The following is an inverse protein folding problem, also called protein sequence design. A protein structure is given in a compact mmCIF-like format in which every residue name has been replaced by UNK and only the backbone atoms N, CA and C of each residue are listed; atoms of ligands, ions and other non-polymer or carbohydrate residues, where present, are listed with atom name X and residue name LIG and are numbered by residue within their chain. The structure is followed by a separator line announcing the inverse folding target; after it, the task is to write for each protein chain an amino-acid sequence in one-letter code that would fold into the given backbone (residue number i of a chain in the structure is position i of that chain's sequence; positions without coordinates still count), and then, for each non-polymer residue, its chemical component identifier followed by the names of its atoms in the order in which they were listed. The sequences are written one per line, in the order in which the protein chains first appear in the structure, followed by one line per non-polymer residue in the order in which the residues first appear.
data_IF_570954807413
#
_entry.id   IF_570954807413
#
_cell.length_a   1.000
_cell.length_b   1.000
_cell.length_c   1.000
_cell.angle_alpha   90.00
_cell.angle_beta   90.00
_cell.angle_gamma   90.00
#
_symmetry.space_group_name_H-M   'P 1'
#
loop_
_entity.id
_entity.type
_entity.pdbx_description
1 polymer ?
#
# COMPACT_ATOMS: atom_id res chain seq x y z
N UNK A 1 -29.44 -9.95 -3.83
CA UNK A 1 -28.23 -8.74 -3.78
C UNK A 1 -27.95 -8.76 -5.11
N UNK A 2 -28.52 -7.85 -5.97
CA UNK A 2 -28.29 -7.72 -6.87
C UNK A 2 -27.42 -6.54 -7.47
N UNK A 3 -25.95 -7.00 -7.57
CA UNK A 3 -24.46 -6.11 -7.37
C UNK A 3 -24.47 -6.43 -8.82
N UNK A 4 -24.51 -5.64 -10.01
CA UNK A 4 -23.87 -5.50 -11.21
C UNK A 4 -22.18 -5.72 -11.00
N UNK A 5 -22.22 -6.81 -12.47
CA UNK A 5 -21.08 -7.27 -12.86
C UNK A 5 -19.83 -5.87 -12.42
N UNK A 6 -20.20 -4.57 -13.13
CA UNK A 6 -19.26 -3.73 -13.00
C UNK A 6 -19.20 -3.19 -11.74
N UNK A 7 -19.93 -3.35 -11.01
CA UNK A 7 -19.82 -2.83 -9.33
C UNK A 7 -18.89 -3.69 -8.52
N UNK A 8 -19.07 -5.48 -9.06
CA UNK A 8 -18.65 -6.32 -8.50
C UNK A 8 -17.11 -5.94 -9.04
N UNK A 9 -16.25 -5.57 -10.05
CA UNK A 9 -15.36 -5.00 -10.63
C UNK A 9 -14.42 -3.92 -10.03
N UNK A 10 -15.73 -3.39 -9.99
CA UNK A 10 -15.26 -1.95 -9.08
C UNK A 10 -15.20 -2.03 -7.69
N UNK A 11 -14.93 -3.51 -7.05
CA UNK A 11 -14.46 -3.61 -5.85
C UNK A 11 -13.22 -4.50 -5.82
N UNK A 12 -12.52 -4.46 -6.63
CA UNK A 12 -11.48 -5.66 -7.10
C UNK A 12 -10.28 -4.97 -7.40
N UNK A 13 -8.81 -5.23 -7.32
CA UNK A 13 -7.74 -4.73 -7.72
C UNK A 13 -7.78 -4.40 -8.91
N UNK A 14 -8.73 -5.15 -9.40
CA UNK A 14 -9.01 -5.41 -11.03
C UNK A 14 -8.96 -3.80 -11.55
N UNK A 15 -10.16 -3.13 -11.12
CA UNK A 15 -10.37 -1.79 -11.16
C UNK A 15 -9.42 -0.70 -11.30
N UNK A 16 -8.77 -0.89 -10.48
CA UNK A 16 -7.29 -0.19 -10.18
C UNK A 16 -6.05 -0.11 -11.00
N UNK A 17 -6.41 -1.75 -11.65
CA UNK A 17 -5.10 -2.04 -12.87
C UNK A 17 -5.54 -2.22 -13.95
N UNK A 18 -6.96 -2.12 -14.20
CA UNK A 18 -7.73 -1.99 -15.51
C UNK A 18 -6.72 -1.42 -16.73
N UNK A 19 -6.23 -0.26 -16.68
CA UNK A 19 -5.58 0.07 -17.43
C UNK A 19 -4.19 -0.09 -17.34
N UNK A 20 -3.92 -0.84 -17.07
CA UNK A 20 -2.37 -1.75 -16.19
C UNK A 20 -2.35 -3.18 -17.04
N UNK A 21 -2.55 -3.02 -18.07
CA UNK A 21 -2.29 -4.87 -18.88
C UNK A 21 -0.99 -5.55 -17.89
N UNK A 22 0.09 -5.32 -17.78
CA UNK A 22 0.80 -5.96 -16.47
C UNK A 22 0.61 -6.43 -15.49
N UNK A 23 -1.02 -6.22 -15.15
CA UNK A 23 -1.73 -6.56 -13.70
C UNK A 23 -1.29 -8.17 -13.45
N UNK A 24 -1.42 -8.90 -14.58
CA UNK A 24 -1.12 -10.30 -14.53
C UNK A 24 0.29 -10.90 -14.30
N UNK A 25 1.01 -10.17 -15.54
CA UNK A 25 2.17 -10.35 -14.99
C UNK A 25 3.24 -9.71 -13.87
N UNK A 26 2.56 -8.69 -13.30
CA UNK A 26 2.75 -7.87 -11.78
C UNK A 26 2.62 -8.18 -10.93
N UNK A 27 1.20 -9.12 -10.82
CA UNK A 27 0.97 -10.19 -9.67
C UNK A 27 1.85 -11.34 -9.48
N UNK A 28 2.29 -11.82 -10.69
CA UNK A 28 3.35 -12.75 -10.56
C UNK A 28 5.12 -12.46 -10.27
N UNK A 29 4.94 -11.19 -10.74
CA UNK A 29 6.34 -10.22 -10.48
C UNK A 29 6.16 -9.67 -9.00
N UNK A 30 4.92 -9.41 -8.44
CA UNK A 30 4.63 -8.76 -7.19
C UNK A 30 5.10 -9.77 -6.46
N UNK A 31 5.03 -11.04 -6.63
CA UNK A 31 5.24 -12.17 -5.64
C UNK A 31 6.68 -12.56 -5.63
N UNK A 32 7.01 -12.49 -6.87
CA UNK A 32 8.35 -13.15 -7.81
C UNK A 32 9.51 -12.33 -7.56
N UNK A 33 9.83 -11.42 -7.41
CA UNK A 33 11.03 -10.51 -7.66
C UNK A 33 10.82 -9.36 -6.46
N UNK A 34 10.67 -9.54 -5.68
CA UNK A 34 10.91 -8.83 -4.30
C UNK A 34 10.93 -9.71 -2.91
N UNK A 35 11.99 -10.30 -3.04
CA UNK A 35 12.18 -11.74 -1.88
C UNK A 35 11.30 -11.64 -0.27
N UNK A 36 11.10 -10.97 0.00
CA UNK A 36 9.96 -10.21 1.24
C UNK A 36 8.83 -9.47 1.26
N UNK A 37 8.92 -9.28 0.23
CA UNK A 37 6.73 -8.25 0.14
C UNK A 37 5.57 -9.52 0.44
N UNK A 38 5.73 -10.31 1.54
CA UNK A 38 4.75 -10.89 1.43
C UNK A 38 3.54 -10.72 1.97
N UNK A 39 2.76 -10.02 0.69
CA UNK A 39 1.08 -10.19 1.46
C UNK A 39 0.68 -8.66 2.71
N UNK A 40 1.19 -8.43 2.75
CA UNK A 40 1.12 -7.84 3.95
C UNK A 40 0.11 -5.84 3.33
N UNK A 41 -0.69 -4.98 3.74
CA UNK A 41 -1.28 -4.66 3.37
C UNK A 41 -0.90 -3.16 4.25
N UNK A 42 -0.69 -2.04 4.01
CA UNK A 42 -0.35 -0.76 4.43
C UNK A 42 -2.00 -0.38 4.87
N UNK A 43 -1.62 0.62 5.73
CA UNK A 43 -3.38 1.80 6.22
C UNK A 43 -2.41 2.92 6.52
N UNK A 44 -3.75 3.69 6.47
CA UNK A 44 -3.68 4.70 7.72
C UNK A 44 -4.33 4.62 8.54
N UNK A 45 -3.90 4.88 10.12
CA UNK A 45 -4.24 4.62 11.35
C UNK A 45 -5.91 5.56 11.43
N UNK A 46 -5.53 7.05 10.89
CA UNK A 46 -6.57 7.94 11.05
C UNK A 46 -7.48 7.38 10.36
N UNK A 47 -7.50 6.95 8.85
CA UNK A 47 -8.57 6.59 8.00
C UNK A 47 -9.23 5.20 8.93
N UNK A 48 -8.70 4.41 9.26
CA UNK A 48 -9.02 3.32 9.78
C UNK A 48 -10.13 3.31 10.41
N UNK A 49 -9.61 4.51 12.01
CA UNK A 49 -10.33 4.64 12.80
C UNK A 49 -11.74 5.23 12.45
N UNK A 50 -11.85 6.43 11.65
CA UNK A 50 -12.81 7.16 11.07
C UNK A 50 -13.73 6.44 10.38
N UNK A 51 -13.15 5.57 9.80
CA UNK A 51 -14.30 4.54 8.68
C UNK A 51 -14.76 3.20 9.53
N UNK A 52 -14.72 3.28 11.15
CA UNK A 52 -15.14 1.99 11.65
C UNK A 52 -14.32 0.77 11.26
N UNK A 53 -12.91 0.88 10.18
CA UNK A 53 -12.25 -0.35 9.89
C UNK A 53 -12.33 -0.45 8.78
N UNK A 54 -12.60 0.29 7.58
CA UNK A 54 -12.66 0.03 5.93
C UNK A 54 -10.85 0.09 5.63
N UNK A 55 -10.88 -1.01 5.01
CA UNK A 55 -9.50 -1.34 4.54
C UNK A 55 -9.32 -0.86 3.01
N UNK A 56 -9.35 0.36 2.48
CA UNK A 56 -8.94 0.23 0.73
C UNK A 56 -8.20 -0.29 0.18
N UNK A 57 -8.79 -0.76 -0.56
CA UNK A 57 -7.92 -1.33 -1.51
C UNK A 57 -6.53 -1.06 -2.33
N UNK A 58 -6.66 0.43 -2.23
CA UNK A 58 -5.20 1.17 -2.98
C UNK A 58 -3.98 0.75 -1.98
N UNK A 59 -4.58 0.56 -0.61
CA UNK A 59 -3.77 0.65 0.62
C UNK A 59 -2.56 -1.21 0.59
N UNK A 60 -3.24 -1.94 -0.59
CA UNK A 60 -2.63 -2.90 -1.18
C UNK A 60 -1.41 -2.53 -2.29
N UNK A 61 -2.13 -1.34 -2.99
CA UNK A 61 -0.77 -1.13 -4.29
C UNK A 61 0.10 -0.86 -3.55
N UNK A 62 1.70 -1.35 -4.13
CA UNK A 62 2.86 -1.15 -4.30
C UNK A 62 3.45 0.68 -3.92
N UNK A 63 2.50 1.26 -5.41
CA UNK A 63 2.84 2.64 -5.50
C UNK A 63 1.68 3.10 -4.00
N UNK A 64 1.30 2.57 -2.99
CA UNK A 64 0.62 3.74 -2.11
C UNK A 64 1.53 3.48 -1.00
N UNK A 65 2.13 4.57 -0.67
CA UNK A 65 2.88 5.04 0.71
C UNK A 65 2.62 6.38 1.51
N UNK A 66 1.53 6.48 1.04
CA UNK A 66 1.00 8.08 2.14
C UNK A 66 -0.44 8.47 1.81
N UNK A 67 -1.13 8.64 3.61
CA UNK A 67 -2.01 9.28 2.73
C UNK A 67 -2.69 10.91 2.80
N UNK A 68 -2.97 11.07 1.76
CA UNK A 68 -3.19 12.08 1.24
C UNK A 68 -4.60 13.02 2.00
N UNK A 69 -5.03 12.39 2.94
CA UNK A 69 -6.11 12.91 4.03
C UNK A 69 -5.85 13.62 4.90
N UNK A 70 -4.39 12.47 5.46
CA UNK A 70 -4.18 12.65 7.03
C UNK A 70 -2.93 13.06 6.87
N UNK A 71 -2.38 13.54 5.67
CA UNK A 71 -0.72 13.87 5.33
C UNK A 71 0.12 13.19 5.96
N UNK A 72 0.26 11.56 6.21
CA UNK A 72 1.00 10.98 6.65
C UNK A 72 1.19 9.58 5.80
N UNK A 73 2.45 9.44 6.46
CA UNK A 73 3.18 7.82 5.84
C UNK A 73 1.99 6.92 6.24
N UNK A 74 1.93 5.78 5.33
CA UNK A 74 1.58 4.50 5.72
C UNK A 74 2.11 3.87 6.75
N UNK A 75 0.97 3.00 7.67
CA UNK A 75 2.04 2.17 8.26
C UNK A 75 1.55 0.56 7.90
N UNK A 76 2.30 -0.16 7.97
CA UNK A 76 2.44 -1.26 7.44
C UNK A 76 2.48 -2.40 8.57
N UNK A 77 2.95 -1.86 10.34
CA UNK A 77 3.37 -2.72 11.34
C UNK A 77 2.20 -3.06 12.08
N UNK A 78 1.96 -3.94 12.97
CA UNK A 78 1.15 -3.99 14.23
C UNK A 78 2.11 -2.96 14.89
N UNK A 79 1.91 -2.13 16.11
CA UNK A 79 2.63 -1.36 16.86
C UNK A 79 2.77 -2.29 18.08
N UNK A 80 2.16 -2.85 18.49
CA UNK A 80 2.46 -4.12 19.69
C UNK A 80 3.33 -5.40 19.41
N UNK A 81 2.89 -6.20 18.29
CA UNK A 81 3.45 -7.59 17.78
C UNK A 81 4.63 -7.44 16.43
N UNK A 82 4.45 -6.43 16.23
CA UNK A 82 5.53 -6.22 15.08
C UNK A 82 4.85 -6.62 13.55
N UNK A 83 4.15 -7.29 13.62
CA UNK A 83 4.35 -8.13 12.22
C UNK A 83 3.00 -7.30 11.23
N UNK A 84 3.27 -7.34 10.13
CA UNK A 84 2.37 -6.47 9.01
C UNK A 84 1.10 -7.41 9.10
N UNK A 85 0.26 -6.16 8.92
CA UNK A 85 -1.52 -6.24 8.42
C UNK A 85 -2.10 -7.23 7.26
N UNK A 86 -2.92 -8.03 7.34
CA UNK A 86 -3.28 -8.30 6.64
C UNK A 86 -2.58 -9.17 5.82
N UNK A 87 -1.69 -10.23 6.57
CA UNK A 87 -1.08 -11.28 5.83
C UNK A 87 -2.27 -12.61 5.36
N UNK A 88 -1.88 -13.44 4.70
CA UNK A 88 -2.52 -14.80 4.61
C UNK A 88 -2.88 -15.29 5.80
N UNK A 89 -4.47 -15.49 6.06
CA UNK A 89 -4.82 -16.25 7.47
C UNK A 89 -5.25 -17.41 7.21
N UNK A 90 -5.44 -18.71 7.97
CA UNK A 90 -5.69 -19.62 7.89
C UNK A 90 -6.91 -19.93 7.59
N UNK A 91 -7.57 -20.23 6.38
CA UNK A 91 -9.16 -20.30 5.70
C UNK A 91 -10.06 -20.72 7.13
N UNK A 92 -9.76 -21.46 8.34
CA UNK A 92 -10.69 -21.72 9.27
C UNK A 92 -10.72 -20.55 10.55
N UNK A 93 -10.00 -19.60 10.42
CA UNK A 93 -9.70 -18.82 11.23
C UNK A 93 -10.63 -18.00 11.51
N UNK A 94 -11.11 -17.56 12.82
CA UNK A 94 -12.73 -16.44 13.24
C UNK A 94 -12.11 -14.91 12.78
N UNK A 95 -13.11 -14.35 11.63
CA UNK A 95 -12.82 -13.11 11.47
C UNK A 95 -12.04 -12.36 12.15
N UNK A 96 -10.72 -11.24 11.81
CA UNK A 96 -10.64 -10.37 12.90
C UNK A 96 -11.25 -9.38 13.01
N UNK A 97 -11.54 -8.12 14.11
CA UNK A 97 -12.42 -7.11 14.13
C UNK A 97 -11.60 -6.18 12.78
N UNK A 98 -12.22 -5.34 12.48
CA UNK A 98 -11.93 -4.59 11.03
C UNK A 98 -10.85 -3.49 11.70
N UNK A 99 -10.89 -2.96 13.23
CA UNK A 99 -9.64 -1.97 13.28
C UNK A 99 -8.60 -2.97 14.18
N UNK A 100 -8.57 -3.80 14.35
CA UNK A 100 -7.90 -4.77 15.18
C UNK A 100 -6.87 -5.36 14.50
N UNK A 101 -5.71 -5.76 15.58
CA UNK A 101 -4.12 -6.63 14.81
C UNK A 101 -4.85 -8.47 14.94
N UNK A 102 -5.34 -9.14 13.94
CA UNK A 102 -5.42 -10.01 14.26
C UNK A 102 -4.61 -11.60 14.04
N UNK A 103 -3.63 -10.91 14.05
CA UNK A 103 -1.95 -11.34 14.73
C UNK A 103 -2.29 -12.47 15.80
N UNK A 104 -1.57 -13.72 15.89
CA UNK A 104 -1.38 -14.17 17.74
C UNK A 104 -0.37 -13.67 18.06
N UNK A 105 -0.97 -13.33 19.55
CA UNK A 105 -0.25 -12.34 20.52
C UNK A 105 1.08 -12.75 20.74
N UNK A 106 2.01 -12.13 21.03
CA UNK A 106 3.37 -12.21 21.34
C UNK A 106 3.48 -13.50 22.72
N UNK A 107 2.59 -13.03 23.16
CA UNK A 107 2.87 -13.32 24.70
C UNK A 107 2.18 -14.38 25.10
N UNK A 108 1.35 -15.15 24.47
CA UNK A 108 0.84 -16.61 24.35
C UNK A 108 1.47 -17.48 23.34
N UNK A 109 1.81 -18.82 24.05
CA UNK A 109 2.60 -19.77 23.43
C UNK A 109 1.14 -21.55 23.36
N UNK A 110 1.75 -22.29 22.48
CA UNK A 110 0.58 -23.02 22.43
C UNK A 110 -1.01 -22.91 21.48
N UNK A 111 -1.70 -24.37 21.68
CA UNK A 111 -2.41 -24.24 19.73
C UNK A 111 -3.84 -23.22 20.12
N UNK A 112 -4.08 -22.86 20.93
CA UNK A 112 -5.08 -21.49 21.71
C UNK A 112 -4.38 -20.18 21.88
N UNK A 113 -3.91 -19.74 21.22
CA UNK A 113 -3.29 -18.48 20.72
C UNK A 113 -4.25 -17.16 21.16
N UNK A 114 -4.83 -16.40 21.88
CA UNK A 114 -5.05 -15.46 21.46
C UNK A 114 -4.51 -14.22 20.71
N UNK A 115 -5.53 -13.55 19.89
CA UNK A 115 -4.96 -12.61 19.12
C UNK A 115 -4.37 -11.34 20.01
N UNK A 116 -3.10 -10.45 18.79
CA UNK A 116 -2.65 -9.54 19.66
C UNK A 116 -3.66 -8.57 20.47
N UNK A 117 -4.66 -8.42 18.98
CA UNK A 117 -5.84 -7.43 19.32
C UNK A 117 -5.47 -6.10 19.84
N UNK A 118 -4.54 -5.50 19.34
CA UNK A 118 -3.80 -4.28 19.32
C UNK A 118 -4.97 -3.60 18.69
N UNK A 119 -5.52 -2.32 18.79
CA UNK A 119 -5.92 -1.18 17.84
C UNK A 119 -4.79 -0.49 17.02
N UNK A 120 -5.46 -0.89 15.51
CA UNK A 120 -4.42 -0.23 14.76
C UNK A 120 -4.47 1.47 14.46
N UNK A 121 -5.93 2.03 14.81
CA UNK A 121 -6.19 3.13 14.91
C UNK A 121 -4.90 4.13 15.55
N UNK A 122 -4.80 3.28 16.92
CA UNK A 122 -3.73 4.16 17.39
C UNK A 122 -1.76 3.62 17.14
N UNK A 123 -1.64 2.97 15.64
CA UNK A 123 -0.53 2.87 14.93
C UNK A 123 0.18 4.43 15.29
N UNK A 124 1.33 4.90 15.82
CA UNK A 124 2.21 5.84 15.38
C UNK A 124 2.09 6.07 13.81
N UNK A 125 2.59 7.50 13.31
CA UNK A 125 2.88 7.75 11.98
C UNK A 125 3.39 8.74 11.99
N UNK A 126 4.02 8.99 10.42
CA UNK A 126 4.87 10.50 10.66
C UNK A 126 4.04 10.81 9.83
N UNK A 127 3.94 11.86 10.13
CA UNK A 127 3.18 12.99 9.41
C UNK A 127 3.69 13.98 9.05
N UNK A 128 3.42 14.40 7.82
CA UNK A 128 3.70 15.12 6.82
C UNK A 128 3.35 16.15 6.51
N UNK A 129 4.04 17.73 6.34
CA UNK A 129 3.65 19.28 5.71
C UNK A 129 2.59 18.77 4.46
N UNK A 130 2.55 19.64 4.33
CA UNK A 130 1.29 19.98 3.07
C UNK A 130 2.16 19.93 1.91
N UNK A 131 3.06 20.46 2.28
CA UNK A 131 3.77 20.31 0.69
C UNK A 131 5.14 19.79 0.60
N UNK A 132 5.05 18.58 1.79
CA UNK A 132 6.10 17.41 1.37
C UNK A 132 6.30 16.82 0.02
N UNK A 133 7.23 16.92 -0.40
CA UNK A 133 7.36 16.07 -1.89
C UNK A 133 7.33 14.71 -1.77
N UNK A 134 6.87 13.55 -1.19
CA UNK A 134 6.24 12.51 -0.83
C UNK A 134 4.94 12.47 -1.10
N UNK A 135 4.18 13.72 -0.14
CA UNK A 135 2.86 13.76 -0.81
C UNK A 135 2.34 14.48 -1.63
N UNK A 136 3.14 15.26 -2.47
CA UNK A 136 2.91 15.37 -4.26
C UNK A 136 3.36 14.41 -5.10
N UNK A 137 4.50 13.55 -4.38
CA UNK A 137 4.50 12.17 -5.51
C UNK A 137 3.48 11.47 -5.37
N UNK A 138 3.03 10.97 -4.33
CA UNK A 138 1.94 10.44 -3.89
C UNK A 138 0.86 10.65 -4.82
N UNK A 139 -0.08 12.02 -4.79
CA UNK A 139 -0.74 12.65 -5.54
C UNK A 139 -0.75 12.55 -7.34
N UNK A 140 0.43 12.46 -7.85
CA UNK A 140 1.14 12.08 -8.78
C UNK A 140 0.61 10.91 -9.39
N UNK A 141 0.89 9.80 -8.87
CA UNK A 141 0.61 8.45 -8.53
C UNK A 141 -0.44 7.83 -8.85
N UNK A 142 -1.59 8.54 -8.20
CA UNK A 142 -2.86 8.33 -7.70
C UNK A 142 -3.47 8.90 -9.00
N UNK A 143 -3.06 10.18 -9.18
CA UNK A 143 -3.66 10.85 -10.78
C UNK A 143 -3.05 9.81 -12.33
N UNK A 144 -2.05 9.37 -11.51
CA UNK A 144 -1.32 8.68 -12.92
C UNK A 144 -2.21 7.49 -13.32
N UNK A 145 -2.50 6.64 -12.02
CA UNK A 145 -3.58 5.70 -11.79
C UNK A 145 -4.85 5.81 -12.53
N UNK A 146 -4.97 6.48 -12.04
CA UNK A 146 -7.12 6.89 -12.46
C UNK A 146 -6.89 7.44 -13.82
N UNK A 147 -5.77 7.55 -14.96
CA UNK A 147 -5.60 8.08 -16.23
C UNK A 147 -5.13 6.89 -17.34
N UNK A 148 -5.30 7.23 -18.24
CA UNK A 148 -5.13 6.20 -19.43
C UNK A 148 -3.72 6.21 -20.40
N UNK A 149 -3.27 7.36 -19.55
CA UNK A 149 -1.54 7.86 -20.08
C UNK A 149 -0.98 8.72 -18.73
N UNK A 150 0.04 8.94 -18.81
CA UNK A 150 1.07 9.88 -18.48
C UNK A 150 1.41 11.19 -19.08
N UNK A 151 0.97 12.25 -18.57
CA UNK A 151 0.92 13.51 -19.31
C UNK A 151 1.98 14.68 -18.46
N UNK A 152 2.96 14.51 -17.45
CA UNK A 152 3.85 15.31 -16.54
C UNK A 152 5.24 14.69 -16.72
N UNK A 153 5.73 15.95 -16.09
CA UNK A 153 7.33 16.21 -16.96
C UNK A 153 7.40 16.41 -18.61
N UNK A 154 8.57 14.95 -18.59
CA UNK A 154 8.76 14.48 -19.87
C UNK A 154 7.62 14.11 -20.55
N UNK A 155 6.71 13.34 -19.81
CA UNK A 155 5.69 12.56 -20.87
C UNK A 155 4.68 13.79 -21.14
N UNK A 156 5.13 14.77 -20.81
CA UNK A 156 3.75 15.87 -21.30
C UNK A 156 3.55 16.70 -22.42
N UNK A 157 5.07 16.00 -23.43
CA UNK A 157 4.67 16.51 -24.93
C UNK A 157 4.35 15.04 -25.64
N UNK A 158 4.10 13.99 -24.78
CA UNK A 158 4.87 12.28 -25.70
C UNK A 158 3.74 11.77 -24.79
N UNK A 159 2.56 11.83 -24.40
CA UNK A 159 1.22 10.67 -23.68
C UNK A 159 1.90 9.62 -23.73
N UNK A 160 2.49 8.89 -22.52
CA UNK A 160 2.92 7.42 -22.50
C UNK A 160 2.01 6.40 -21.99
N UNK A 161 1.89 5.49 -22.49
CA UNK A 161 0.68 4.64 -21.53
C UNK A 161 1.41 4.24 -19.88
N UNK A 162 0.17 4.58 -19.18
CA UNK A 162 0.58 4.86 -17.43
C UNK A 162 1.70 3.46 -17.23
N UNK A 163 1.72 2.03 -17.96
CA UNK A 163 2.58 0.74 -17.56
C UNK A 163 3.62 1.37 -17.89
N UNK A 164 3.98 2.01 -19.19
CA UNK A 164 5.36 2.24 -19.62
C UNK A 164 6.28 3.48 -18.51
N UNK A 165 5.35 4.24 -17.84
CA UNK A 165 6.05 5.38 -17.45
C UNK A 165 6.12 4.89 -15.89
N UNK A 166 5.24 3.81 -15.54
CA UNK A 166 5.32 2.92 -14.09
C UNK A 166 6.83 2.57 -14.05
N UNK A 167 7.18 1.25 -15.23
CA UNK A 167 8.45 0.88 -15.49
C UNK A 167 9.39 2.01 -15.62
N UNK A 168 9.51 3.00 -16.06
CA UNK A 168 10.34 3.92 -16.34
C UNK A 168 10.71 4.61 -14.57
N UNK A 169 9.51 5.04 -13.59
CA UNK A 169 9.67 4.98 -12.27
C UNK A 169 10.30 4.45 -11.50
N UNK A 170 10.29 2.75 -11.97
CA UNK A 170 10.81 1.82 -10.69
C UNK A 170 12.33 1.49 -11.32
N UNK A 171 12.67 1.82 -12.78
CA UNK A 171 14.07 1.44 -12.84
C UNK A 171 14.63 2.63 -12.75
N UNK A 172 14.32 4.04 -12.78
CA UNK A 172 14.96 5.29 -11.98
C UNK A 172 15.16 5.10 -10.69
N UNK A 173 14.02 4.84 -10.03
CA UNK A 173 14.15 4.60 -8.82
C UNK A 173 15.39 3.51 -7.78
N UNK A 174 14.98 2.48 -8.86
CA UNK A 174 16.17 1.26 -8.62
C UNK A 174 17.85 2.09 -9.01
N UNK A 175 17.81 2.70 -9.69
CA UNK A 175 19.26 3.60 -10.52
C UNK A 175 19.78 4.53 -9.17
N UNK A 176 18.79 5.04 -8.77
CA UNK A 176 18.67 6.19 -7.63
C UNK A 176 19.19 5.02 -6.48
N UNK A 177 18.45 4.40 -6.06
CA UNK A 177 19.00 3.62 -4.79
C UNK A 177 20.23 2.85 -4.41
N UNK A 178 20.85 2.68 -6.07
CA UNK A 178 21.79 1.68 -6.17
C UNK A 178 23.26 2.27 -5.94
N UNK A 179 22.86 4.03 -6.89
CA UNK A 179 23.82 5.40 -6.49
C UNK A 179 23.71 5.55 -5.41
N UNK A 180 23.04 5.74 -4.25
CA UNK A 180 22.98 6.46 -3.07
C UNK A 180 22.96 5.23 -1.95
N UNK A 181 23.26 3.63 -2.25
CA UNK A 181 23.59 2.58 -1.29
C UNK A 181 24.73 2.51 -0.62
N UNK A 182 25.78 3.80 -0.59
CA UNK A 182 26.99 4.01 -0.45
C UNK A 182 26.85 5.42 0.74
N UNK A 183 25.52 6.26 0.43
CA UNK A 183 26.10 7.62 1.03
C UNK A 183 24.23 7.76 1.42
N UNK A 184 24.45 8.14 3.01
CA UNK A 184 23.58 7.53 4.35
C UNK A 184 22.58 8.95 3.48
N UNK A 185 21.18 8.16 3.63
CA UNK A 185 19.74 8.89 3.41
C UNK A 185 19.01 9.72 4.40
N UNK A 186 20.39 9.99 5.21
CA UNK A 186 19.43 11.18 6.84
C UNK A 186 19.05 11.84 6.49
N UNK A 187 19.47 12.97 5.08
CA UNK A 187 18.41 14.06 4.99
C UNK A 187 17.56 14.03 4.14
N UNK A 188 16.87 12.71 4.04
CA UNK A 188 15.40 12.99 2.93
C UNK A 188 14.63 11.59 3.89
N UNK A 189 14.93 11.56 4.83
CA UNK A 189 13.79 11.19 6.09
C UNK A 189 13.76 12.27 7.18
N UNK A 190 12.46 12.58 7.34
CA UNK A 190 11.92 13.79 8.52
C UNK A 190 12.36 13.21 9.95
#
# INVERSE_FOLDING_TARGET
TGLMPIQVQAMTLAHHLANVSWAQEATADLTATTPRHHGGWRFCPHCLGASGGTWLLQWRLMWSFACLQHRCLLAEYCPRCGRRQRAPQPLNAAPPRPVHCAHPSPTTTGRNRSRCDADLADTPVITLEADHPTLLAQQVLVELLAADSGRFGLYAQHPTPVRDVLADIRILGRSILSATAGRHLDGLLP
#
